data_IF_097828054774
#
_entry.id   IF_097828054774
#
_cell.length_a   1.000
_cell.length_b   1.000
_cell.length_c   1.000
_cell.angle_alpha   90.00
_cell.angle_beta   90.00
_cell.angle_gamma   90.00
#
_symmetry.space_group_name_H-M   'P 1'
#
loop_
_entity.id
_entity.type
_entity.pdbx_description
1 polymer ?
#
# COMPACT_ATOMS: atom_id res chain seq x y z
N UNK A 1 4.01 -8.94 24.92
CA UNK A 1 3.89 -8.17 24.11
C UNK A 1 2.76 -8.97 23.09
N UNK A 2 1.61 -8.42 24.03
CA UNK A 2 0.49 -8.44 22.56
C UNK A 2 -0.16 -7.66 21.49
N UNK A 3 0.93 -6.81 21.10
CA UNK A 3 0.66 -5.76 20.14
C UNK A 3 1.01 -6.50 18.53
N UNK A 4 2.57 -7.32 19.15
CA UNK A 4 2.83 -8.05 18.07
C UNK A 4 2.20 -9.40 17.36
N UNK A 5 0.89 -9.56 18.07
CA UNK A 5 0.19 -10.90 17.82
C UNK A 5 -0.97 -10.18 16.88
N UNK A 6 -0.87 -8.69 17.27
CA UNK A 6 -2.69 -8.00 16.26
C UNK A 6 -2.23 -7.49 15.24
N UNK A 7 -0.69 -7.18 15.48
CA UNK A 7 -0.05 -6.55 13.63
C UNK A 7 -0.42 -8.02 12.80
N UNK A 8 -0.07 -9.31 13.24
CA UNK A 8 -0.07 -9.99 11.47
C UNK A 8 -2.03 -9.97 10.93
N UNK A 9 -3.04 -10.29 12.13
CA UNK A 9 -4.00 -10.23 11.43
C UNK A 9 -4.44 -9.03 10.84
N UNK A 10 -3.79 -7.56 11.09
CA UNK A 10 -4.33 -6.49 10.75
C UNK A 10 -3.36 -6.57 8.72
N UNK A 11 -2.11 -6.98 9.08
CA UNK A 11 -1.34 -6.76 7.68
C UNK A 11 -2.11 -8.27 6.97
N UNK A 12 -2.65 -9.17 7.48
CA UNK A 12 -3.22 -10.57 6.34
C UNK A 12 -4.64 -9.76 5.95
N UNK A 13 -5.00 -8.84 6.49
CA UNK A 13 -6.34 -7.99 5.83
C UNK A 13 -6.03 -7.00 5.29
N UNK A 14 -5.07 -6.36 5.42
CA UNK A 14 -4.28 -5.73 4.37
C UNK A 14 -4.46 -6.26 3.09
N UNK A 15 -3.57 -6.74 3.38
CA UNK A 15 -2.82 -7.85 1.66
C UNK A 15 -4.59 -8.80 1.37
N UNK A 16 -5.11 -8.94 1.77
CA UNK A 16 -6.72 -9.70 1.45
C UNK A 16 -7.38 -8.43 0.83
N UNK A 17 -7.52 -7.31 1.16
CA UNK A 17 -7.91 -5.66 1.19
C UNK A 17 -7.28 -5.18 -0.34
N UNK A 18 -5.82 -5.05 -0.35
CA UNK A 18 -5.32 -5.12 -1.71
C UNK A 18 -5.14 -6.09 -3.02
N UNK A 19 -5.69 -7.54 -3.08
CA UNK A 19 -6.31 -8.74 -3.38
C UNK A 19 -7.84 -8.32 -4.02
N UNK A 20 -8.33 -7.73 -3.14
CA UNK A 20 -9.71 -8.03 -3.36
C UNK A 20 -10.36 -7.01 -4.90
N UNK A 21 -10.96 -8.21 -5.67
CA UNK A 21 -11.42 -8.19 -6.78
C UNK A 21 -12.53 -6.63 -7.23
N UNK A 22 -13.08 -6.81 -6.16
CA UNK A 22 -14.32 -5.83 -6.03
C UNK A 22 -13.38 -4.68 -5.71
N UNK A 23 -12.99 -4.02 -4.63
CA UNK A 23 -11.83 -3.18 -4.44
C UNK A 23 -11.17 -2.35 -5.40
N UNK A 24 -10.44 -3.14 -5.73
CA UNK A 24 -9.77 -2.84 -7.49
C UNK A 24 -10.91 -2.19 -8.30
N UNK A 25 -11.94 -3.07 -8.48
CA UNK A 25 -12.43 -2.70 -9.76
C UNK A 25 -12.97 -1.45 -9.73
N UNK A 26 -13.43 -0.56 -8.33
CA UNK A 26 -14.21 0.14 -8.06
C UNK A 26 -13.17 1.31 -7.77
N UNK A 27 -11.42 1.04 -7.38
CA UNK A 27 -10.33 2.24 -7.37
C UNK A 27 -10.22 2.48 -9.29
N UNK A 28 -10.02 1.48 -9.58
CA UNK A 28 -9.66 1.24 -10.82
C UNK A 28 -10.64 2.86 -11.87
N UNK A 29 -11.46 2.37 -11.67
CA UNK A 29 -12.53 3.30 -12.34
C UNK A 29 -12.57 4.90 -12.07
N UNK A 30 -12.09 5.13 -10.98
CA UNK A 30 -12.00 6.80 -9.95
C UNK A 30 -10.96 7.09 -10.29
N UNK A 31 -9.94 6.43 -10.03
CA UNK A 31 -8.17 6.52 -9.22
C UNK A 31 -7.00 6.09 -9.89
N UNK A 32 -7.31 5.02 -10.96
CA UNK A 32 -6.01 4.53 -11.53
C UNK A 32 -6.20 4.74 -13.20
N UNK A 33 -6.74 5.72 -13.35
CA UNK A 33 -7.16 5.58 -14.70
C UNK A 33 -6.39 7.16 -15.43
N UNK A 34 -5.32 6.99 -15.46
CA UNK A 34 -5.36 8.32 -16.33
C UNK A 34 -4.16 7.95 -17.91
N UNK A 35 -4.75 9.57 -18.61
CA UNK A 35 -4.39 8.95 -19.84
C UNK A 35 -2.98 7.90 -20.52
N UNK A 36 -1.98 8.49 -20.07
CA UNK A 36 -0.81 7.66 -20.80
C UNK A 36 -0.84 5.96 -20.65
N UNK A 37 -1.81 5.47 -19.42
CA UNK A 37 -1.71 4.12 -19.80
C UNK A 37 -2.69 3.55 -20.13
N UNK A 38 -3.63 4.34 -21.88
CA UNK A 38 -4.33 3.49 -22.75
C UNK A 38 -3.83 2.86 -23.08
N UNK A 39 -2.64 2.86 -23.39
CA UNK A 39 -1.72 2.16 -24.69
C UNK A 39 -1.46 0.45 -24.73
N UNK A 40 -2.15 0.37 -23.40
CA UNK A 40 -1.90 -0.97 -22.29
C UNK A 40 -0.64 -1.83 -23.02
N UNK A 41 0.80 -1.14 -22.92
CA UNK A 41 2.02 -1.36 -23.24
C UNK A 41 2.56 -2.07 -21.56
N UNK A 42 3.59 -2.56 -21.20
CA UNK A 42 3.93 -3.52 -20.03
C UNK A 42 4.11 -2.31 -18.92
N UNK A 43 4.64 -1.36 -19.69
CA UNK A 43 4.60 0.21 -18.62
C UNK A 43 3.33 0.57 -18.08
N UNK A 44 2.44 0.68 -18.74
CA UNK A 44 1.55 1.31 -18.38
C UNK A 44 0.36 -0.12 -17.39
N UNK A 45 0.68 -1.21 -17.76
CA UNK A 45 -0.16 -2.52 -17.27
C UNK A 45 0.48 -2.58 -15.86
N UNK A 46 1.90 -2.45 -15.88
CA UNK A 46 2.44 -2.19 -14.43
C UNK A 46 2.05 -1.36 -13.84
N UNK A 47 1.78 -0.28 -14.16
CA UNK A 47 1.47 1.31 -13.04
C UNK A 47 0.27 1.10 -13.21
N UNK A 48 -0.60 0.78 -13.84
CA UNK A 48 -2.05 0.38 -13.16
C UNK A 48 -2.59 -0.13 -12.20
N UNK A 49 -1.60 -1.82 -12.68
CA UNK A 49 -1.62 -2.50 -11.14
C UNK A 49 -1.05 -2.11 -10.39
N UNK A 50 -0.21 -1.40 -9.94
CA UNK A 50 0.70 -0.94 -8.58
C UNK A 50 -0.92 -0.21 -8.54
N UNK A 51 -0.81 0.93 -8.97
CA UNK A 51 -1.94 1.90 -8.72
C UNK A 51 -3.10 1.27 -8.25
N UNK A 52 -4.06 0.10 -8.46
CA UNK A 52 -4.78 -0.84 -7.95
C UNK A 52 -4.77 -1.53 -6.82
N UNK A 53 -3.88 -1.79 -6.96
CA UNK A 53 -3.44 -2.69 -5.42
C UNK A 53 -3.11 -1.41 -4.12
N UNK A 54 -2.45 -0.28 -4.52
CA UNK A 54 -2.19 0.47 -3.69
C UNK A 54 -3.39 0.91 -2.54
N UNK A 55 -4.16 1.37 -4.01
CA UNK A 55 -6.02 2.30 -3.67
C UNK A 55 -6.73 1.05 -3.02
N UNK A 56 -6.97 -0.41 -3.97
CA UNK A 56 -7.55 -0.58 -2.91
C UNK A 56 -6.77 -1.65 -1.39
N UNK A 57 -5.99 -1.37 -1.36
CA UNK A 57 -5.18 -1.12 0.54
C UNK A 57 -5.53 0.49 1.03
N UNK A 58 -5.18 1.29 0.12
CA UNK A 58 -5.99 2.43 1.23
C UNK A 58 -7.46 2.27 1.25
N UNK A 59 -8.19 1.35 0.32
CA UNK A 59 -9.74 1.95 0.55
C UNK A 59 -9.94 0.48 1.56
N UNK A 60 -9.37 -0.35 1.75
CA UNK A 60 -9.48 -1.36 3.10
C UNK A 60 -8.84 -0.18 3.87
N UNK A 61 -7.92 0.01 4.32
CA UNK A 61 -7.30 1.34 5.51
C UNK A 61 -8.57 2.14 6.05
N UNK A 62 -9.25 2.83 4.90
CA UNK A 62 -10.20 3.87 5.22
C UNK A 62 -11.89 2.91 5.47
N UNK A 63 -12.02 1.47 5.01
CA UNK A 63 -12.91 0.84 6.13
C UNK A 63 -12.84 0.42 7.18
N UNK A 64 -11.50 0.32 7.96
CA UNK A 64 -11.47 0.15 9.17
C UNK A 64 -12.22 1.02 9.92
N UNK A 65 -13.53 0.58 10.59
CA UNK A 65 -14.10 1.78 11.19
C UNK A 65 -14.19 0.06 12.47
N UNK A 66 -14.21 1.12 13.74
CA UNK A 66 -14.97 0.50 15.16
C UNK A 66 -15.83 1.31 15.73
N UNK A 67 -16.95 0.48 16.05
CA UNK A 67 -17.80 0.90 16.57
C UNK A 67 -18.07 0.75 18.00
N UNK A 68 -18.51 1.22 19.31
CA UNK A 68 -18.60 1.01 20.13
C UNK A 68 -19.40 -0.37 20.41
N UNK A 69 -18.54 -0.97 21.09
CA UNK A 69 -19.19 -2.68 21.54
C UNK A 69 -19.38 -2.28 23.06
N UNK A 70 -20.31 -2.68 23.60
CA UNK A 70 -20.20 -3.34 25.32
C UNK A 70 -21.21 -4.43 25.06
N UNK A 71 -20.66 -5.55 25.34
CA UNK A 71 -21.02 -6.70 25.78
C UNK A 71 -21.18 -7.15 26.98
N UNK A 72 -21.91 -6.65 28.20
CA UNK A 72 -22.47 -7.17 29.10
C UNK A 72 -21.91 -8.45 29.70
N UNK A 73 -21.36 -8.75 28.98
CA UNK A 73 -21.61 -10.44 28.91
C UNK A 73 -19.88 -10.97 28.64
N UNK A 74 -19.33 -10.24 27.94
CA UNK A 74 -17.96 -10.73 27.15
C UNK A 74 -16.56 -9.93 27.60
N UNK A 75 -15.42 -10.60 27.18
CA UNK A 75 -14.25 -10.19 27.47
C UNK A 75 -13.63 -9.28 26.38
N UNK A 76 -14.58 -8.59 25.30
CA UNK A 76 -14.40 -7.92 24.17
C UNK A 76 -14.52 -6.80 23.89
N UNK A 77 -14.99 -5.96 25.50
CA UNK A 77 -15.29 -4.57 25.52
C UNK A 77 -14.61 -3.54 24.75
N UNK A 78 -14.69 -3.00 23.26
CA UNK A 78 -14.44 -1.53 22.87
C UNK A 78 -14.81 -0.06 23.72
N UNK A 79 -13.91 -0.04 24.70
CA UNK A 79 -14.63 0.85 25.57
C UNK A 79 -13.95 2.02 25.14
N UNK A 80 -12.74 2.25 23.92
CA UNK A 80 -11.68 3.28 23.00
C UNK A 80 -11.91 2.96 21.63
N UNK A 81 -13.10 2.85 20.99
CA UNK A 81 -13.24 2.29 20.01
C UNK A 81 -12.66 3.40 18.44
N UNK A 82 -12.72 4.64 18.97
CA UNK A 82 -12.30 5.31 18.03
C UNK A 82 -10.76 5.72 18.08
N UNK A 83 -10.07 5.65 18.84
CA UNK A 83 -8.52 5.46 18.91
C UNK A 83 -7.95 3.95 18.71
N UNK A 84 -8.63 3.18 18.36
CA UNK A 84 -8.63 1.53 18.48
C UNK A 84 -8.66 1.90 16.73
N UNK A 85 -9.77 2.38 16.19
CA UNK A 85 -9.82 2.78 14.62
C UNK A 85 -8.52 3.21 13.89
N UNK A 86 -8.42 4.60 14.21
CA UNK A 86 -7.25 5.01 14.15
C UNK A 86 -5.45 4.90 14.04
N UNK A 87 -5.31 4.02 15.33
CA UNK A 87 -4.57 3.35 15.75
C UNK A 87 -4.48 2.02 14.64
N UNK A 88 -5.83 1.18 14.13
CA UNK A 88 -5.17 0.17 13.08
C UNK A 88 -5.40 0.67 11.57
N UNK A 89 -5.80 1.88 11.21
CA UNK A 89 -5.73 2.85 10.18
C UNK A 89 -4.24 3.03 10.00
N UNK A 90 -3.35 3.31 11.05
CA UNK A 90 -2.20 3.89 10.85
C UNK A 90 -1.07 2.84 10.86
N UNK A 91 -1.79 1.85 11.78
CA UNK A 91 -0.42 0.41 11.01
C UNK A 91 -0.71 -0.27 10.30
N UNK A 92 -2.19 -0.51 9.80
CA UNK A 92 -1.79 -0.67 8.08
C UNK A 92 -1.42 0.00 6.98
N UNK A 93 -1.24 1.74 7.26
CA UNK A 93 -0.65 2.33 6.65
C UNK A 93 0.70 2.03 6.28
N UNK A 94 1.35 2.03 7.51
CA UNK A 94 2.42 1.98 7.75
C UNK A 94 3.19 0.06 6.99
N UNK A 95 2.49 -0.65 7.20
CA UNK A 95 2.80 -1.74 6.22
C UNK A 95 2.02 -1.69 5.28
N UNK A 96 1.25 -0.72 4.75
CA UNK A 96 0.52 -0.48 2.80
C UNK A 96 2.19 -0.06 2.23
N UNK A 97 2.75 0.93 3.02
CA UNK A 97 3.94 1.85 2.69
C UNK A 97 5.29 0.84 2.47
N UNK A 98 5.20 -0.06 3.56
CA UNK A 98 6.06 -1.15 3.44
C UNK A 98 6.12 -2.19 2.33
N UNK A 99 4.91 -2.45 1.89
CA UNK A 99 4.63 -3.32 0.59
C UNK A 99 4.72 -2.48 -0.63
N UNK A 100 4.56 -1.28 -0.75
CA UNK A 100 4.81 -0.27 -1.98
C UNK A 100 6.21 0.10 -1.80
N UNK A 101 7.41 -0.11 -1.20
CA UNK A 101 9.10 0.28 -1.18
C UNK A 101 9.52 -1.60 -1.72
N UNK A 102 8.53 -2.69 -1.08
CA UNK A 102 8.53 -4.20 -1.53
C UNK A 102 8.23 -4.28 -2.98
N UNK A 103 6.91 -3.88 -3.09
CA UNK A 103 6.83 -3.65 -4.58
C UNK A 103 7.70 -3.14 -5.70
N UNK A 104 8.86 -1.38 -5.43
CA UNK A 104 9.36 -0.97 -6.35
C UNK A 104 10.62 -1.64 -6.41
N UNK A 105 11.04 -2.61 -4.74
CA UNK A 105 12.36 -3.27 -5.03
C UNK A 105 12.28 -4.33 -5.40
N UNK A 106 11.22 -5.49 -6.06
CA UNK A 106 10.99 -6.42 -6.61
C UNK A 106 10.33 -6.01 -8.16
N UNK A 107 9.99 -4.82 -8.81
CA UNK A 107 9.78 -4.65 -10.09
C UNK A 107 11.04 -3.82 -10.61
N UNK A 108 11.81 -4.81 -10.67
CA UNK A 108 13.48 -4.01 -11.09
C UNK A 108 13.44 -3.81 -12.69
N UNK A 109 12.57 -4.31 -13.75
CA UNK A 109 12.48 -3.34 -14.93
C UNK A 109 11.73 -2.68 -15.23
N UNK A 110 10.57 -2.85 -14.68
CA UNK A 110 9.61 -1.52 -15.01
C UNK A 110 9.89 -0.41 -14.14
N UNK A 111 9.20 0.74 -13.89
CA UNK A 111 8.88 1.65 -13.07
C UNK A 111 7.71 2.10 -13.03
N UNK A 112 7.40 1.97 -11.65
CA UNK A 112 5.96 2.03 -10.92
C UNK A 112 5.45 2.97 -9.94
N UNK A 113 6.85 3.79 -9.96
CA UNK A 113 6.84 4.65 -8.99
C UNK A 113 5.35 5.66 -9.21
N UNK A 114 5.10 6.23 -10.85
CA UNK A 114 4.04 7.15 -11.14
C UNK A 114 2.70 6.00 -10.77
N UNK A 115 2.32 4.55 -10.55
CA UNK A 115 1.19 4.05 -10.02
C UNK A 115 1.21 4.22 -8.92
N UNK A 116 2.08 4.17 -8.16
CA UNK A 116 2.20 4.28 -6.66
C UNK A 116 2.10 5.81 -6.12
N UNK A 117 2.64 6.59 -6.70
CA UNK A 117 1.82 7.86 -6.54
C UNK A 117 0.94 7.88 -6.63
N UNK A 118 0.24 8.03 -7.50
CA UNK A 118 -1.36 7.93 -8.11
C UNK A 118 -2.48 7.50 -6.67
N UNK A 119 -1.98 6.47 -6.74
CA UNK A 119 -3.22 6.07 -6.07
C UNK A 119 -3.00 6.51 -4.30
N UNK A 120 -2.09 6.82 -4.07
CA UNK A 120 -1.72 7.69 -2.46
C UNK A 120 -2.09 9.08 -3.06
N UNK A 121 -2.25 9.79 -3.60
CA UNK A 121 -2.60 11.13 -4.03
C UNK A 121 -4.27 10.96 -3.94
N UNK A 122 -4.65 10.45 -4.47
CA UNK A 122 -6.33 9.89 -4.23
C UNK A 122 -6.46 9.26 -2.77
N UNK A 123 -5.62 9.17 -1.84
CA UNK A 123 -5.72 8.67 -0.31
C UNK A 123 -7.10 9.67 0.68
N UNK A 124 -6.97 10.92 0.29
CA UNK A 124 -7.67 12.03 0.69
C UNK A 124 -9.28 11.50 -0.22
N UNK A 125 -9.37 11.22 -1.11
CA UNK A 125 -10.78 11.18 -1.98
C UNK A 125 -10.82 9.62 -1.78
N UNK A 126 -10.42 8.70 -1.48
CA UNK A 126 -11.07 7.21 -0.73
C UNK A 126 -11.07 7.41 0.40
N UNK A 127 -10.70 7.95 1.48
CA UNK A 127 -11.02 8.16 2.83
C UNK A 127 -12.40 8.96 3.12
N UNK A 128 -12.18 9.94 2.00
CA UNK A 128 -13.84 10.46 2.21
C UNK A 128 -14.77 9.67 1.82
N UNK A 129 -14.82 9.28 0.53
CA UNK A 129 -15.90 7.85 0.42
C UNK A 129 -16.38 6.78 1.04
N UNK A 130 -15.10 6.31 1.76
CA UNK A 130 -15.13 5.18 2.47
C UNK A 130 -15.29 5.20 4.37
N UNK A 131 -14.53 6.49 4.48
CA UNK A 131 -14.51 6.49 5.94
C UNK A 131 -15.64 7.62 6.14
N UNK A 132 -17.20 6.95 6.37
CA UNK A 132 -18.69 7.44 6.73
C UNK A 132 -18.67 7.69 7.87
N UNK A 133 -18.47 7.31 8.86
CA UNK A 133 -19.11 7.22 9.89
C UNK A 133 -18.93 8.49 10.74
N UNK A 134 -19.18 9.89 10.41
CA UNK A 134 -18.88 10.70 11.30
C UNK A 134 -17.68 10.62 12.31
N UNK A 135 -16.50 10.49 11.86
CA UNK A 135 -15.41 10.16 13.25
C UNK A 135 -14.38 10.30 12.13
N UNK A 136 -13.33 10.91 13.02
CA UNK A 136 -12.09 11.26 12.72
C UNK A 136 -11.08 9.95 12.05
N UNK A 137 -10.88 9.73 10.46
CA UNK A 137 -9.89 8.61 10.11
C UNK A 137 -8.61 9.55 9.56
N UNK A 138 -7.70 8.74 9.93
CA UNK A 138 -6.66 8.65 9.64
C UNK A 138 -6.57 9.13 7.70
N UNK A 139 -5.77 9.82 7.26
CA UNK A 139 -5.29 9.86 6.18
C UNK A 139 -3.83 9.21 5.52
N UNK A 140 -4.15 8.40 5.23
CA UNK A 140 -2.59 7.23 4.62
C UNK A 140 -2.00 8.20 3.51
N UNK A 141 -0.37 8.57 3.91
CA UNK A 141 0.26 9.56 3.36
C UNK A 141 1.39 8.46 2.58
N UNK A 142 1.97 9.39 1.58
CA UNK A 142 3.16 8.37 1.06
C UNK A 142 4.45 9.23 1.35
N UNK A 143 4.43 9.92 2.25
CA UNK A 143 5.47 11.12 2.44
C UNK A 143 6.19 10.91 3.58
N UNK A 144 5.25 10.86 5.03
CA UNK A 144 5.57 10.28 5.84
C UNK A 144 6.47 9.44 6.50
N UNK A 145 7.78 9.79 6.46
CA UNK A 145 8.65 8.51 7.07
C UNK A 145 8.67 8.40 8.65
N UNK A 146 9.38 6.63 8.50
CA UNK A 146 9.07 6.04 9.59
C UNK A 146 10.18 5.24 9.87
N UNK A 147 11.17 5.75 9.46
CA UNK A 147 12.17 4.91 9.39
C UNK A 147 13.21 4.94 10.99
N UNK A 148 13.05 6.07 11.65
CA UNK A 148 13.03 6.61 12.85
C UNK A 148 12.39 6.56 13.98
N UNK A 149 10.97 6.27 13.80
CA UNK A 149 9.92 5.94 14.08
C UNK A 149 10.52 4.96 15.33
N UNK A 150 9.81 4.81 16.70
CA UNK A 150 10.40 4.24 17.56
C UNK A 150 8.94 3.69 18.34
N UNK A 151 8.48 2.55 18.61
CA UNK A 151 7.42 2.19 19.75
C UNK A 151 7.64 2.30 21.16
N UNK A 152 8.39 2.92 21.93
CA UNK A 152 8.51 2.91 23.29
C UNK A 152 9.26 4.17 23.53
N UNK A 153 9.42 4.50 24.42
CA UNK A 153 9.92 6.00 24.49
C UNK A 153 11.38 5.94 25.26
N UNK A 154 11.70 4.71 25.15
CA UNK A 154 13.18 4.07 25.36
C UNK A 154 14.18 3.98 24.31
N UNK A 155 12.94 4.25 23.08
CA UNK A 155 13.93 3.89 21.67
C UNK A 155 14.65 2.34 21.55
N UNK A 156 14.23 1.41 21.97
CA UNK A 156 14.73 -0.13 22.04
C UNK A 156 13.81 -0.48 20.35
N UNK A 157 12.40 0.20 20.76
CA UNK A 157 11.56 -1.28 19.28
C UNK A 157 11.45 -0.24 18.11
N UNK A 158 12.54 -0.36 17.34
CA UNK A 158 11.96 0.57 15.70
C UNK A 158 10.89 -0.62 15.08
N UNK A 159 10.49 0.65 14.71
CA UNK A 159 9.03 0.22 14.02
C UNK A 159 9.44 -0.71 12.11
N UNK A 160 10.44 0.10 11.74
CA UNK A 160 11.07 -1.18 10.76
C UNK A 160 11.59 -2.11 10.67
N UNK A 161 11.91 -2.54 11.17
CA UNK A 161 12.54 -3.66 11.21
C UNK A 161 10.98 -4.98 11.90
N UNK A 162 9.88 -4.13 12.56
CA UNK A 162 9.00 -4.67 12.95
C UNK A 162 8.05 -5.14 11.50
N UNK A 163 7.99 -4.21 10.61
CA UNK A 163 7.48 -4.26 9.45
C UNK A 163 8.16 -5.04 8.12
N UNK A 164 9.70 -5.18 8.64
CA UNK A 164 10.53 -6.16 7.96
C UNK A 164 10.31 -7.48 8.32
N UNK A 165 9.75 -7.98 9.73
CA UNK A 165 9.64 -9.97 9.89
C UNK A 165 8.03 -9.29 9.52
N UNK A 166 7.13 -9.17 9.60
CA UNK A 166 5.83 -8.94 9.12
C UNK A 166 5.97 -9.48 7.33
N UNK A 167 6.98 -8.71 6.59
CA UNK A 167 6.79 -9.07 5.05
C UNK A 167 7.36 -10.64 5.12
N UNK A 168 8.08 -10.73 6.01
CA UNK A 168 9.08 -12.06 6.06
C UNK A 168 8.09 -13.23 6.44
N UNK A 169 7.22 -13.17 7.46
CA UNK A 169 6.45 -13.82 7.58
C UNK A 169 5.07 -14.21 6.93
N UNK A 170 4.72 -13.03 6.19
CA UNK A 170 3.72 -13.32 5.44
C UNK A 170 3.98 -13.11 4.34
N UNK A 171 5.51 -14.52 4.03
CA UNK A 171 6.20 -14.38 2.57
C UNK A 171 5.03 -14.50 1.27
N UNK A 172 4.52 -15.93 1.20
CA UNK A 172 3.37 -16.44 0.52
C UNK A 172 2.51 -15.66 0.36
N UNK A 173 1.71 -15.09 1.28
CA UNK A 173 0.77 -14.05 0.92
C UNK A 173 1.17 -12.90 -0.03
N UNK A 174 2.41 -12.46 0.62
CA UNK A 174 3.04 -11.08 -0.07
C UNK A 174 3.29 -11.31 -1.88
N UNK A 175 4.04 -12.90 -1.33
CA UNK A 175 4.26 -13.41 -3.18
C UNK A 175 3.17 -13.27 -4.23
N UNK A 176 1.98 -13.89 -3.69
CA UNK A 176 0.74 -13.74 -4.37
C UNK A 176 0.03 -12.88 -4.58
N UNK A 177 -0.08 -11.98 -3.53
CA UNK A 177 -0.70 -10.27 -3.51
C UNK A 177 0.16 -9.89 -4.65
N UNK A 178 1.45 -9.96 -4.81
CA UNK A 178 2.13 -9.18 -6.03
C UNK A 178 2.74 -10.09 -6.97
N UNK A 179 2.02 -10.79 -7.34
CA UNK A 179 2.16 -11.74 -8.54
C UNK A 179 1.58 -11.19 -9.99
N UNK A 180 0.09 -10.58 -9.68
CA UNK A 180 0.23 -9.63 -11.02
C UNK A 180 1.04 -8.73 -11.40
N UNK A 181 1.01 -7.85 -10.52
CA UNK A 181 2.07 -7.02 -10.26
C UNK A 181 3.80 -7.24 -11.53
N UNK A 182 3.88 -8.63 -11.07
CA UNK A 182 5.48 -8.71 -11.68
C UNK A 182 5.68 -9.89 -12.80
N UNK A 183 4.57 -9.84 -12.96
CA UNK A 183 4.39 -10.43 -14.44
C UNK A 183 4.96 -9.74 -15.74
N UNK A 184 5.04 -8.73 -16.05
CA UNK A 184 5.79 -7.51 -16.74
C UNK A 184 7.08 -7.66 -16.53
N UNK A 185 7.45 -7.61 -15.19
CA UNK A 185 9.16 -7.91 -14.91
C UNK A 185 9.82 -9.46 -15.21
N UNK A 186 8.63 -10.28 -14.79
CA UNK A 186 9.36 -11.37 -15.33
C UNK A 186 10.30 -12.39 -16.02
N UNK A 187 10.62 -13.26 -15.48
CA UNK A 187 11.75 -14.30 -16.51
C UNK A 187 10.89 -14.28 -17.78
N UNK A 188 9.57 -14.52 -17.67
CA UNK A 188 8.65 -15.58 -18.55
C UNK A 188 8.12 -14.21 -19.37
N UNK A 189 7.91 -12.81 -19.09
CA UNK A 189 7.48 -11.76 -19.94
C UNK A 189 8.14 -11.66 -21.48
N UNK A 190 7.79 -11.11 -22.47
CA UNK A 190 7.95 -11.18 -24.14
C UNK A 190 9.55 -10.27 -23.89
N UNK A 191 9.97 -10.54 -24.84
CA UNK A 191 11.42 -9.17 -25.08
C UNK A 191 10.85 -7.89 -25.03
N UNK A 192 9.98 -7.68 -25.82
CA UNK A 192 9.33 -6.45 -26.08
C UNK A 192 8.38 -5.86 -24.68
N UNK A 193 7.68 -6.66 -23.71
CA UNK A 193 7.79 -6.11 -22.51
C UNK A 193 8.31 -5.38 -21.92
N UNK A 194 9.61 -6.59 -22.13
CA UNK A 194 10.74 -5.86 -20.94
C UNK A 194 11.27 -4.87 -21.41
N UNK A 195 11.92 -4.62 -22.92
CA UNK A 195 11.97 -3.44 -23.51
C UNK A 195 10.96 -2.47 -23.26
N UNK A 196 9.93 -1.87 -23.22
CA UNK A 196 8.78 -1.30 -22.72
C UNK A 196 8.97 -0.50 -21.48
N UNK A 197 9.27 -1.66 -20.12
CA UNK A 197 9.49 -1.25 -18.70
C UNK A 197 10.89 -0.70 -18.93
N UNK A 198 12.07 -1.32 -19.48
CA UNK A 198 13.26 -0.69 -19.61
C UNK A 198 13.57 0.72 -20.01
N UNK A 199 12.88 1.09 -21.10
CA UNK A 199 12.45 2.12 -21.54
C UNK A 199 12.39 3.43 -20.58
N UNK A 200 11.42 3.33 -20.51
CA UNK A 200 10.12 4.00 -19.28
C UNK A 200 10.86 4.34 -18.19
N UNK A 201 11.75 3.36 -17.57
CA UNK A 201 12.93 3.47 -16.06
C UNK A 201 14.03 4.07 -16.55
N UNK A 202 14.54 4.12 -17.85
CA UNK A 202 15.54 4.30 -17.82
C UNK A 202 15.32 6.40 -18.41
N UNK A 203 14.45 6.74 -19.10
CA UNK A 203 13.50 8.14 -19.08
C UNK A 203 13.42 8.36 -17.20
N UNK A 204 12.63 8.10 -16.52
CA UNK A 204 12.56 8.51 -15.07
C UNK A 204 13.87 8.71 -14.61
N UNK A 205 14.85 7.81 -14.56
CA UNK A 205 16.31 7.86 -13.74
C UNK A 205 17.00 9.14 -14.53
N UNK A 206 16.58 9.19 -15.91
CA UNK A 206 17.22 10.66 -16.56
C UNK A 206 16.58 12.09 -16.09
N UNK A 207 15.65 11.95 -16.08
CA UNK A 207 14.11 13.10 -15.14
C UNK A 207 15.26 12.98 -14.18
N UNK A 208 15.41 12.04 -12.93
CA UNK A 208 15.87 12.29 -11.74
C UNK A 208 17.48 13.04 -11.94
N UNK A 209 17.91 12.36 -12.56
CA UNK A 209 19.43 13.21 -12.83
C UNK A 209 19.12 14.72 -13.10
N UNK A 210 19.01 15.23 -14.17
CA UNK A 210 18.44 16.53 -14.68
C UNK A 210 18.03 17.43 -13.52
N UNK A 211 16.92 16.72 -12.60
CA UNK A 211 16.41 17.74 -11.43
C UNK A 211 17.91 17.72 -10.29
N UNK A 212 18.21 16.67 -10.07
CA UNK A 212 19.73 17.30 -9.35
C UNK A 212 20.72 17.61 -9.71
N UNK A 213 21.08 17.94 -11.25
CA UNK A 213 21.93 19.04 -11.42
C UNK A 213 21.45 20.12 -11.72
N UNK A 214 20.22 20.79 -11.74
CA UNK A 214 19.56 21.77 -11.60
C UNK A 214 19.42 22.38 -10.29
N UNK A 215 20.00 21.94 -9.09
CA UNK A 215 19.64 22.27 -7.39
C UNK A 215 20.89 22.66 -6.89
#
# INVERSE_FOLDING_TARGET
NEMISASDWIFRGLLGGMSNADNQSEVALEHCSKSNWGNDDAHSVANKTACKLVAAGLQYISKIQDTYKFDPKGNNNNLNPYDNQEYKQLVACLMLKRVAEEMKRRSKICNIDEGIETAFSAAPQIKSKHCNNGKPCFVCKLDEKYDDCHLDTAKEVKVKPKLESLLTGEGTTVNNTLTDLLKTDGKDASLCSRLQCLASKVEALKLQQSSQSNA
#
